data_IF_193304930518
#
_entry.id   IF_193304930518
#
_cell.length_a   1.000
_cell.length_b   1.000
_cell.length_c   1.000
_cell.angle_alpha   90.00
_cell.angle_beta   90.00
_cell.angle_gamma   90.00
#
_symmetry.space_group_name_H-M   'P 1'
#
loop_
_entity.id
_entity.type
_entity.pdbx_description
1 polymer ?
#
# COMPACT_ATOMS: atom_id res chain seq x y z
N UNK A 1 -2.23 17.65 -18.79
CA UNK A 1 -2.31 19.00 -19.25
C UNK A 1 -2.07 19.21 -21.01
N UNK A 2 -1.58 18.10 -21.31
CA UNK A 2 -1.68 18.18 -23.17
C UNK A 2 -3.44 18.23 -23.50
N UNK A 3 -4.31 17.98 -23.26
CA UNK A 3 -5.65 18.42 -23.34
C UNK A 3 -6.05 19.79 -23.30
N UNK A 4 -5.50 20.51 -21.93
CA UNK A 4 -5.44 21.98 -21.43
C UNK A 4 -4.59 23.10 -22.54
N UNK A 5 -3.80 22.16 -23.29
CA UNK A 5 -3.33 23.26 -23.93
C UNK A 5 -4.11 23.10 -25.49
N UNK A 6 -5.27 22.54 -25.29
CA UNK A 6 -5.39 22.21 -27.06
C UNK A 6 -6.43 23.88 -26.79
N UNK A 7 -6.92 24.64 -25.43
CA UNK A 7 -7.37 26.18 -25.68
C UNK A 7 -6.81 26.84 -26.21
N UNK A 8 -5.45 26.96 -26.52
CA UNK A 8 -4.44 28.16 -27.56
C UNK A 8 -4.29 27.98 -29.29
N UNK A 9 -5.11 26.65 -29.75
CA UNK A 9 -5.08 26.31 -31.05
C UNK A 9 -6.55 26.03 -31.30
N UNK A 10 -6.95 26.20 -32.50
CA UNK A 10 -8.34 26.55 -33.13
C UNK A 10 -8.42 24.50 -33.30
N UNK A 11 -10.26 24.44 -32.48
CA UNK A 11 -10.33 23.46 -32.58
C UNK A 11 -11.41 23.05 -33.92
N UNK A 12 -10.90 22.14 -34.89
CA UNK A 12 -11.99 21.70 -36.07
C UNK A 12 -12.92 20.13 -35.68
N UNK A 13 -14.01 20.47 -35.88
CA UNK A 13 -14.98 19.32 -35.53
C UNK A 13 -15.29 19.24 -36.74
N UNK A 14 -15.78 18.02 -37.34
CA UNK A 14 -16.49 17.37 -38.80
C UNK A 14 -17.62 16.24 -38.16
N UNK A 15 -19.05 17.46 -38.57
CA UNK A 15 -20.16 17.15 -38.20
C UNK A 15 -20.67 16.50 -39.60
N UNK A 16 -21.38 14.99 -39.39
CA UNK A 16 -22.10 14.16 -40.50
C UNK A 16 -23.18 13.61 -40.49
N UNK A 17 -24.04 13.66 -41.05
CA UNK A 17 -24.98 12.65 -40.90
C UNK A 17 -25.71 12.48 -42.41
N UNK A 18 -26.08 11.00 -42.81
CA UNK A 18 -27.22 10.61 -43.51
C UNK A 18 -28.93 10.77 -42.97
N UNK A 19 -29.36 10.80 -43.93
CA UNK A 19 -31.00 11.19 -43.71
C UNK A 19 -31.70 10.72 -45.25
N UNK A 20 -33.09 10.37 -45.53
CA UNK A 20 -33.59 9.97 -46.45
C UNK A 20 -34.67 10.96 -46.23
N UNK A 21 -34.43 12.09 -47.77
CA UNK A 21 -36.08 13.30 -47.30
C UNK A 21 -36.71 12.98 -48.49
N UNK A 22 -38.17 12.53 -48.48
CA UNK A 22 -38.82 12.04 -49.74
C UNK A 22 -40.37 12.84 -49.85
N UNK A 23 -40.49 13.87 -50.42
CA UNK A 23 -41.56 14.84 -50.45
C UNK A 23 -43.07 13.98 -51.05
N UNK A 24 -43.07 12.78 -51.35
CA UNK A 24 -44.10 11.50 -51.51
C UNK A 24 -43.77 10.02 -51.10
N UNK A 25 -44.21 9.15 -50.93
CA UNK A 25 -43.79 8.25 -50.26
C UNK A 25 -43.45 7.00 -51.93
N UNK A 26 -43.78 7.26 -53.21
CA UNK A 26 -42.80 7.08 -54.27
C UNK A 26 -41.81 7.28 -54.53
N UNK A 27 -41.17 8.82 -53.89
CA UNK A 27 -39.97 9.16 -54.07
C UNK A 27 -38.83 8.63 -53.07
N UNK A 28 -39.23 7.20 -52.44
CA UNK A 28 -38.40 6.89 -51.64
C UNK A 28 -37.51 5.95 -52.03
N UNK A 29 -36.73 6.25 -52.84
CA UNK A 29 -35.85 5.43 -53.43
C UNK A 29 -34.08 6.39 -53.04
N UNK A 30 -32.99 5.26 -53.68
CA UNK A 30 -31.70 5.41 -53.61
C UNK A 30 -31.39 6.78 -53.33
N UNK A 31 -32.04 7.61 -54.17
CA UNK A 31 -31.95 9.55 -54.59
C UNK A 31 -32.92 9.98 -53.60
N UNK A 32 -33.15 9.68 -52.71
CA UNK A 32 -33.65 10.33 -51.54
C UNK A 32 -32.74 10.23 -50.49
N UNK A 33 -31.50 9.38 -50.55
CA UNK A 33 -30.46 9.55 -49.28
C UNK A 33 -30.03 10.29 -49.65
N UNK A 34 -29.75 11.94 -48.53
CA UNK A 34 -29.32 13.03 -48.39
C UNK A 34 -27.60 12.74 -47.70
N UNK A 35 -26.43 13.41 -47.80
CA UNK A 35 -25.74 13.25 -47.32
C UNK A 35 -25.32 14.53 -46.58
N UNK A 36 -25.15 14.84 -45.14
CA UNK A 36 -24.63 15.87 -45.24
C UNK A 36 -22.91 16.16 -44.15
N UNK A 37 -22.26 17.04 -44.21
CA UNK A 37 -20.76 17.10 -44.03
C UNK A 37 -20.58 18.43 -44.08
N UNK A 38 -20.52 18.95 -42.18
CA UNK A 38 -20.17 20.44 -41.82
C UNK A 38 -18.69 20.44 -41.09
N UNK A 39 -17.66 21.27 -41.84
CA UNK A 39 -17.11 21.53 -40.66
C UNK A 39 -17.44 22.92 -39.77
N UNK A 40 -16.63 22.78 -38.45
CA UNK A 40 -16.89 23.20 -37.58
C UNK A 40 -15.74 24.05 -36.81
N UNK A 41 -15.31 25.08 -36.95
CA UNK A 41 -13.90 25.80 -36.21
C UNK A 41 -14.34 26.72 -35.56
N UNK A 42 -13.80 26.00 -34.19
CA UNK A 42 -14.04 26.85 -33.12
C UNK A 42 -12.44 27.18 -32.62
N UNK A 43 -12.27 28.37 -32.59
CA UNK A 43 -11.27 29.07 -31.58
C UNK A 43 -11.42 30.70 -31.07
N UNK A 44 -11.35 30.63 -29.75
CA UNK A 44 -11.59 31.57 -28.64
C UNK A 44 -10.48 32.59 -28.67
N UNK A 45 -9.88 33.63 -29.76
CA UNK A 45 -8.84 34.35 -30.30
C UNK A 45 -8.96 35.68 -28.52
N UNK A 46 -10.38 35.94 -27.90
CA UNK A 46 -9.71 36.37 -26.60
C UNK A 46 -10.75 35.72 -25.60
N UNK A 47 -9.69 35.03 -24.76
CA UNK A 47 -10.03 34.34 -23.90
C UNK A 47 -9.60 34.72 -22.16
N UNK A 48 -9.36 36.22 -22.51
CA UNK A 48 -8.94 36.51 -21.03
C UNK A 48 -8.26 36.14 -20.20
N UNK A 49 -7.30 35.04 -20.13
CA UNK A 49 -6.61 34.05 -19.93
C UNK A 49 -7.35 32.91 -19.20
N UNK A 50 -8.32 32.46 -19.72
CA UNK A 50 -8.86 31.22 -19.27
C UNK A 50 -8.21 30.01 -19.70
N UNK A 51 -7.32 29.71 -20.96
CA UNK A 51 -6.84 28.91 -21.50
C UNK A 51 -5.66 28.62 -20.16
N UNK A 52 -5.14 30.13 -20.12
CA UNK A 52 -3.77 30.22 -19.15
C UNK A 52 -4.35 29.69 -17.95
N UNK A 53 -5.07 29.94 -17.49
CA UNK A 53 -5.70 29.39 -16.17
C UNK A 53 -5.66 27.98 -16.03
N UNK A 54 -6.71 27.66 -17.27
CA UNK A 54 -6.47 26.44 -17.05
C UNK A 54 -5.49 25.10 -17.52
N UNK A 55 -4.48 25.35 -18.43
CA UNK A 55 -3.23 25.21 -18.15
C UNK A 55 -2.55 25.27 -16.78
N UNK A 56 -2.40 26.29 -16.03
CA UNK A 56 -1.87 26.46 -14.86
C UNK A 56 -2.37 25.12 -13.53
N UNK A 57 -4.06 25.07 -13.92
CA UNK A 57 -4.67 24.03 -13.05
C UNK A 57 -4.06 23.01 -13.13
N UNK A 58 -4.24 22.71 -14.60
CA UNK A 58 -3.50 21.44 -15.04
C UNK A 58 -2.16 20.97 -15.02
N UNK A 59 -1.32 21.61 -14.41
CA UNK A 59 0.09 21.64 -13.88
C UNK A 59 0.28 20.85 -12.85
N UNK A 60 -0.56 22.16 -12.01
CA UNK A 60 -0.77 22.09 -10.57
C UNK A 60 -1.22 20.36 -10.01
N UNK A 61 -2.41 20.30 -10.87
CA UNK A 61 -2.91 18.93 -10.60
C UNK A 61 -1.69 18.06 -10.72
N UNK A 62 -1.30 17.93 -12.13
CA UNK A 62 -0.09 17.20 -12.47
C UNK A 62 0.90 16.71 -11.15
N UNK A 63 1.47 18.07 -10.88
CA UNK A 63 2.36 18.21 -9.63
C UNK A 63 1.52 17.80 -7.98
N UNK A 64 0.26 17.24 -7.76
CA UNK A 64 -0.36 17.07 -7.06
C UNK A 64 -0.16 15.91 -7.18
N UNK A 65 -0.31 15.15 -7.79
CA UNK A 65 -0.39 13.50 -8.33
C UNK A 65 1.17 13.30 -8.17
N UNK A 66 2.19 13.92 -8.89
CA UNK A 66 3.56 13.72 -8.18
C UNK A 66 3.98 12.88 -7.04
N UNK A 67 3.28 14.55 -6.25
CA UNK A 67 3.67 14.44 -4.93
C UNK A 67 3.18 13.29 -4.07
N UNK A 68 1.68 12.93 -4.38
CA UNK A 68 0.82 11.74 -3.77
C UNK A 68 1.51 10.52 -4.52
N UNK A 69 1.80 10.42 -5.35
CA UNK A 69 2.88 9.05 -5.72
C UNK A 69 4.24 9.07 -4.92
N UNK A 70 4.79 10.38 -4.72
CA UNK A 70 6.17 10.10 -3.95
C UNK A 70 5.71 10.15 -2.31
N UNK A 71 4.76 10.16 -1.72
CA UNK A 71 4.34 10.01 -0.44
C UNK A 71 3.89 9.08 -0.32
N UNK A 72 3.61 8.22 -1.09
CA UNK A 72 3.33 6.83 -1.04
C UNK A 72 4.13 5.92 -1.23
N UNK A 73 5.16 6.22 -2.21
CA UNK A 73 6.77 5.56 -1.47
C UNK A 73 7.55 6.03 -0.75
N UNK A 74 7.30 6.95 -0.15
CA UNK A 74 7.93 7.26 1.30
C UNK A 74 7.18 6.73 2.07
N UNK A 75 5.89 6.31 2.23
CA UNK A 75 5.40 5.73 3.25
C UNK A 75 5.14 4.35 3.39
N UNK A 76 5.41 3.60 2.15
CA UNK A 76 5.89 2.02 2.10
C UNK A 76 7.20 2.18 2.25
N UNK A 77 8.70 2.36 1.95
CA UNK A 77 9.71 2.77 2.81
C UNK A 77 9.60 2.62 3.90
N UNK A 78 9.04 3.75 4.24
CA UNK A 78 8.63 4.15 5.72
C UNK A 78 8.29 2.92 6.77
N UNK A 79 7.75 2.52 6.22
CA UNK A 79 6.81 0.73 6.76
C UNK A 79 7.64 -0.19 6.73
N UNK A 80 8.65 -0.57 5.85
CA UNK A 80 9.37 -1.61 5.64
C UNK A 80 10.50 -1.07 6.26
N UNK A 81 11.31 -0.43 6.43
CA UNK A 81 11.99 0.18 7.14
C UNK A 81 11.79 -0.03 9.06
N UNK A 82 10.49 0.19 9.17
CA UNK A 82 10.02 -0.37 10.74
C UNK A 82 9.86 -1.42 10.91
N UNK A 83 9.48 -1.79 9.85
CA UNK A 83 8.79 -3.58 10.17
C UNK A 83 10.40 -4.39 10.06
N UNK A 84 11.56 -3.84 9.57
CA UNK A 84 12.95 -4.84 9.42
C UNK A 84 13.77 -4.13 10.77
N UNK A 85 13.48 -2.77 11.66
CA UNK A 85 13.69 -2.64 12.45
C UNK A 85 12.84 -3.24 13.77
N UNK A 86 11.85 -3.36 13.72
CA UNK A 86 10.81 -3.99 14.64
C UNK A 86 11.55 -5.81 14.83
N UNK A 87 11.91 -6.71 13.50
CA UNK A 87 12.43 -7.69 13.47
C UNK A 87 13.54 -7.98 14.31
N UNK A 88 14.95 -6.77 13.62
CA UNK A 88 15.77 -7.04 14.14
C UNK A 88 16.21 -6.54 15.64
N UNK A 89 15.02 -6.32 16.59
CA UNK A 89 15.14 -5.67 17.96
C UNK A 89 14.53 -7.64 18.44
N UNK A 90 13.11 -7.45 17.75
CA UNK A 90 13.07 -8.68 18.39
C UNK A 90 13.86 -9.87 18.21
N UNK A 91 14.75 -10.14 17.74
CA UNK A 91 15.81 -11.00 17.38
C UNK A 91 16.62 -11.12 18.77
N UNK A 92 17.34 -9.44 18.90
CA UNK A 92 17.60 -9.23 20.32
C UNK A 92 17.27 -9.80 21.26
N UNK A 93 16.25 -9.34 21.51
CA UNK A 93 14.99 -9.37 22.64
C UNK A 93 14.90 -11.15 23.10
N UNK A 94 14.64 -11.90 22.06
CA UNK A 94 15.15 -13.29 21.61
C UNK A 94 16.32 -13.98 22.54
N UNK A 95 17.40 -13.33 21.92
CA UNK A 95 18.94 -13.85 22.28
C UNK A 95 18.25 -13.69 23.55
N UNK A 96 18.61 -12.21 24.28
CA UNK A 96 18.61 -12.40 26.14
C UNK A 96 17.95 -13.06 27.01
N UNK A 97 16.25 -13.19 26.19
CA UNK A 97 15.27 -14.16 26.91
C UNK A 97 16.06 -15.67 27.45
N UNK A 98 16.36 -16.06 26.23
CA UNK A 98 16.71 -17.32 25.93
C UNK A 98 18.38 -17.43 27.06
N UNK A 99 18.65 -16.23 26.89
CA UNK A 99 19.47 -16.15 28.25
C UNK A 99 19.61 -16.14 29.79
N UNK A 100 18.19 -15.66 29.79
CA UNK A 100 17.71 -15.57 31.17
C UNK A 100 17.31 -16.79 31.46
N UNK A 101 16.56 -17.43 30.95
CA UNK A 101 15.69 -18.99 30.72
C UNK A 101 17.16 -19.93 31.04
N UNK A 102 18.37 -19.75 30.74
CA UNK A 102 19.25 -20.71 30.61
C UNK A 102 19.71 -20.84 32.28
N UNK A 103 20.33 -19.50 32.58
CA UNK A 103 20.51 -19.21 34.03
C UNK A 103 19.21 -19.33 34.85
N UNK A 104 18.00 -19.18 34.38
CA UNK A 104 16.89 -19.30 35.40
C UNK A 104 17.19 -21.21 35.55
N UNK A 105 17.16 -21.60 34.72
CA UNK A 105 17.26 -23.52 34.87
C UNK A 105 18.33 -23.66 35.36
N UNK A 106 19.38 -23.50 35.23
CA UNK A 106 20.57 -23.44 35.92
C UNK A 106 20.55 -22.85 37.69
N UNK A 107 19.60 -22.32 38.12
CA UNK A 107 19.33 -21.76 39.88
C UNK A 107 18.51 -22.96 39.97
N UNK A 108 17.40 -23.35 39.50
CA UNK A 108 16.74 -24.21 39.65
C UNK A 108 17.24 -25.42 39.93
N UNK A 109 18.43 -25.81 39.21
CA UNK A 109 18.94 -27.12 39.45
C UNK A 109 19.94 -27.17 40.71
N UNK A 110 20.43 -25.80 40.91
CA UNK A 110 21.23 -25.68 42.08
C UNK A 110 20.45 -26.16 43.04
N UNK A 111 19.28 -25.13 43.01
CA UNK A 111 18.18 -25.30 44.51
C UNK A 111 18.12 -26.73 44.69
N UNK A 112 17.65 -27.22 43.89
CA UNK A 112 17.32 -28.49 43.75
C UNK A 112 18.28 -29.50 44.23
N UNK A 113 19.29 -29.66 44.22
CA UNK A 113 20.54 -30.10 44.72
C UNK A 113 20.86 -29.83 46.33
N UNK A 114 20.37 -28.38 46.55
CA UNK A 114 20.41 -28.32 48.16
C UNK A 114 19.81 -28.53 48.71
N UNK A 115 18.35 -28.29 48.20
CA UNK A 115 17.61 -29.25 49.11
C UNK A 115 18.00 -30.59 49.21
N UNK A 116 18.06 -31.04 48.09
CA UNK A 116 18.52 -32.86 48.27
C UNK A 116 19.13 -33.03 49.13
N UNK A 117 20.38 -32.07 49.44
CA UNK A 117 21.72 -32.27 50.42
C UNK A 117 21.02 -31.40 51.66
N UNK A 118 19.32 -31.09 51.78
CA UNK A 118 19.17 -30.62 53.47
C UNK A 118 19.28 -29.13 54.16
N UNK A 119 20.06 -28.74 52.60
CA UNK A 119 20.63 -27.25 52.57
C UNK A 119 19.41 -25.86 52.72
N UNK A 120 18.34 -25.96 52.41
CA UNK A 120 17.36 -25.32 52.31
C UNK A 120 16.08 -25.85 51.90
N UNK A 121 14.82 -24.98 52.34
CA UNK A 121 13.80 -25.47 52.13
C UNK A 121 12.77 -26.11 51.09
N UNK A 122 11.70 -26.72 50.72
CA UNK A 122 10.87 -26.50 49.53
C UNK A 122 10.41 -25.33 49.29
N UNK A 123 10.08 -24.32 49.92
CA UNK A 123 9.28 -23.21 49.55
C UNK A 123 10.45 -22.14 48.82
N UNK A 124 11.68 -22.26 49.50
CA UNK A 124 13.00 -21.92 48.43
C UNK A 124 13.05 -22.35 47.09
N UNK A 125 12.82 -23.69 46.93
CA UNK A 125 12.33 -24.19 45.74
C UNK A 125 11.68 -24.39 44.72
N UNK A 126 10.20 -23.88 45.56
CA UNK A 126 9.08 -23.69 44.29
C UNK A 126 9.13 -21.80 43.85
N UNK A 127 10.31 -21.17 44.79
CA UNK A 127 10.27 -19.80 44.69
C UNK A 127 11.11 -19.96 43.09
N UNK A 128 12.39 -20.60 43.11
CA UNK A 128 12.94 -20.67 42.34
C UNK A 128 12.48 -21.28 40.80
N UNK A 129 11.97 -22.15 40.68
CA UNK A 129 10.64 -22.65 39.92
C UNK A 129 9.81 -21.98 39.56
N UNK A 130 9.34 -20.81 40.10
CA UNK A 130 8.32 -20.01 39.50
C UNK A 130 9.41 -19.02 39.06
N UNK A 131 10.16 -18.86 39.28
CA UNK A 131 11.56 -17.76 38.50
C UNK A 131 11.86 -18.34 37.08
N UNK A 132 11.99 -19.59 37.08
CA UNK A 132 12.14 -20.17 36.13
C UNK A 132 11.14 -20.18 34.41
N UNK A 133 10.13 -20.67 35.60
CA UNK A 133 8.84 -21.01 34.35
C UNK A 133 8.33 -19.31 33.91
N UNK A 134 8.79 -18.76 34.70
CA UNK A 134 8.63 -17.03 33.92
C UNK A 134 9.53 -16.72 33.08
N UNK A 135 10.53 -17.36 33.62
CA UNK A 135 11.82 -17.14 32.53
C UNK A 135 11.47 -17.74 30.86
N UNK A 136 11.16 -19.18 30.96
CA UNK A 136 10.29 -20.12 30.27
C UNK A 136 9.70 -19.44 29.24
N UNK A 137 8.38 -19.00 30.07
CA UNK A 137 7.17 -18.18 29.23
C UNK A 137 7.59 -16.70 28.64
N UNK A 138 8.81 -15.97 29.63
CA UNK A 138 9.00 -15.02 28.96
C UNK A 138 10.02 -15.01 27.25
N UNK A 139 10.76 -16.07 27.09
CA UNK A 139 11.32 -16.90 26.34
C UNK A 139 10.71 -17.18 25.02
N UNK A 140 9.46 -17.95 25.51
CA UNK A 140 8.13 -18.43 24.40
C UNK A 140 7.48 -16.96 23.74
N UNK A 141 7.39 -15.89 24.67
CA UNK A 141 6.76 -14.67 24.02
C UNK A 141 7.65 -13.98 23.25
N UNK A 142 8.58 -13.98 23.40
CA UNK A 142 9.80 -13.76 22.71
C UNK A 142 9.97 -14.28 21.12
N UNK A 143 9.63 -15.35 21.65
CA UNK A 143 9.82 -15.89 20.15
C UNK A 143 8.30 -16.06 19.20
N UNK A 144 7.56 -15.65 19.65
CA UNK A 144 6.24 -15.51 19.40
C UNK A 144 6.22 -14.23 18.50
N UNK A 145 6.38 -12.94 19.60
CA UNK A 145 7.00 -11.77 18.96
C UNK A 145 7.87 -11.57 17.68
N UNK A 146 9.09 -12.72 17.90
CA UNK A 146 9.97 -12.32 16.53
C UNK A 146 9.01 -12.79 14.88
N UNK A 147 8.08 -13.74 15.35
CA UNK A 147 7.18 -14.86 14.49
C UNK A 147 6.44 -13.88 13.70
N UNK A 148 5.75 -12.95 14.74
CA UNK A 148 4.77 -11.75 14.19
C UNK A 148 5.48 -10.68 13.34
N UNK A 149 6.90 -10.39 13.85
CA UNK A 149 7.47 -9.45 13.11
C UNK A 149 8.13 -10.05 11.96
N UNK A 150 8.30 -11.22 11.69
CA UNK A 150 8.94 -11.39 10.78
C UNK A 150 7.65 -11.72 9.86
N UNK A 151 6.16 -12.22 10.20
CA UNK A 151 5.52 -12.00 9.06
C UNK A 151 5.22 -10.87 9.30
N UNK A 152 5.01 -9.27 9.29
CA UNK A 152 5.05 -7.99 9.24
C UNK A 152 6.40 -7.24 8.25
N UNK A 153 7.56 -8.34 8.43
CA UNK A 153 8.23 -7.50 7.79
C UNK A 153 7.91 -7.68 6.22
N UNK A 154 7.75 -9.63 6.16
CA UNK A 154 7.25 -10.19 4.72
C UNK A 154 6.32 -9.24 4.07
N UNK A 155 4.82 -9.07 4.99
CA UNK A 155 4.08 -8.19 4.52
C UNK A 155 4.47 -6.92 3.66
N UNK A 156 5.35 -5.95 4.31
CA UNK A 156 5.79 -4.70 3.89
C UNK A 156 6.87 -4.57 2.78
N UNK A 157 7.03 -5.78 2.61
CA UNK A 157 8.14 -6.12 1.62
C UNK A 157 7.31 -6.72 -0.18
N UNK A 158 5.57 -6.35 0.21
CA UNK A 158 4.98 -7.26 -0.88
C UNK A 158 4.71 -8.40 -1.04
N UNK A 159 4.51 -9.27 0.06
CA UNK A 159 4.29 -10.47 -0.76
C UNK A 159 3.16 -10.87 -0.36
N UNK A 160 2.24 -11.10 -1.79
CA UNK A 160 1.17 -11.63 -1.55
C UNK A 160 0.37 -10.54 -2.82
N UNK A 161 0.97 -9.39 -3.30
CA UNK A 161 0.92 -8.49 -4.34
C UNK A 161 0.71 -9.41 -5.63
N UNK A 162 0.32 -10.44 -5.79
CA UNK A 162 0.01 -10.98 -7.40
C UNK A 162 -0.95 -9.53 -8.14
N UNK A 163 -0.52 -9.39 -9.46
CA UNK A 163 -1.72 -8.80 -9.97
C UNK A 163 -2.46 -9.60 -10.61
N UNK A 164 -2.96 -11.08 -10.08
CA UNK A 164 -3.62 -11.48 -10.52
C UNK A 164 -5.39 -10.87 -10.22
N UNK A 165 -5.32 -10.23 -9.26
CA UNK A 165 -6.62 -9.16 -8.47
C UNK A 165 -7.01 -8.72 -9.13
N UNK A 166 -6.39 -8.13 -10.45
CA UNK A 166 -6.81 -6.93 -11.38
C UNK A 166 -7.20 -7.31 -12.73
N UNK A 167 -7.08 -8.46 -13.03
CA UNK A 167 -7.68 -8.85 -14.19
C UNK A 167 -9.22 -9.59 -14.46
N UNK A 168 -9.95 -9.81 -13.27
CA UNK A 168 -11.20 -9.73 -13.33
C UNK A 168 -12.33 -9.01 -13.26
N UNK A 169 -12.35 -7.93 -14.12
CA UNK A 169 -13.44 -6.84 -14.26
C UNK A 169 -13.14 -6.66 -15.45
#
# INVERSE_FOLDING_TARGET
>A
VIEALNGYFPQVSLLGGLSWVAGSPSDFNSDALTTLAVPMLRWSIFDFGKTRAQVEQARAGNAGRAAAYEGTVLAALQDANSALARFGSARKQLVVARQAEASATRSAGLMQQRRDAGATSSIDVLDVQRQQLSAQDAAAQAQVQLLVNYVALQKSLGLGWSEQAQGAR
#
